data_IF_695801073223
#
_entry.id   IF_695801073223
#
_cell.length_a   1.000
_cell.length_b   1.000
_cell.length_c   1.000
_cell.angle_alpha   90.00
_cell.angle_beta   90.00
_cell.angle_gamma   90.00
#
_symmetry.space_group_name_H-M   'P 1'
#
loop_
_entity.id
_entity.type
_entity.pdbx_description
1 polymer ?
#
# COMPACT_ATOMS: atom_id res chain seq x y z
N UNK A 1 -13.84 3.53 -4.72
CA UNK A 1 -13.72 3.26 -2.95
C UNK A 1 -14.13 1.66 -2.92
N UNK A 2 -13.91 1.06 -1.99
CA UNK A 2 -14.64 -0.10 -1.52
C UNK A 2 -15.61 -0.24 -0.39
N UNK A 3 -16.24 -1.37 -0.02
CA UNK A 3 -16.89 -1.78 0.75
C UNK A 3 -17.62 -0.18 2.10
N UNK A 4 -16.12 -1.16 3.05
CA UNK A 4 -15.78 0.05 3.89
C UNK A 4 -16.41 1.81 3.77
N UNK A 5 -16.56 1.94 2.55
CA UNK A 5 -16.55 3.88 2.35
C UNK A 5 -17.91 3.46 1.97
N UNK A 6 -18.98 3.15 1.51
CA UNK A 6 -19.83 2.89 0.99
C UNK A 6 -21.04 4.32 1.60
N UNK A 7 -21.18 3.95 3.15
CA UNK A 7 -22.16 4.85 3.79
C UNK A 7 -21.30 6.86 3.66
N UNK A 8 -19.93 6.70 3.98
CA UNK A 8 -19.75 7.47 3.73
C UNK A 8 -19.42 8.55 2.32
N UNK A 9 -19.92 7.45 0.92
CA UNK A 9 -19.64 8.11 -0.31
C UNK A 9 -21.38 8.54 -0.40
N UNK A 10 -22.04 7.71 -0.43
CA UNK A 10 -23.27 7.77 -0.61
C UNK A 10 -23.96 9.01 0.66
N UNK A 11 -23.70 9.15 1.66
CA UNK A 11 -24.15 11.10 1.97
C UNK A 11 -23.79 11.87 1.15
N UNK A 12 -22.70 11.62 0.82
CA UNK A 12 -22.21 12.86 -0.13
C UNK A 12 -22.09 12.33 -1.60
N UNK A 13 -22.64 11.46 -2.20
CA UNK A 13 -22.56 11.19 -3.56
C UNK A 13 -23.13 12.39 -4.82
N UNK A 14 -24.42 12.89 -4.30
CA UNK A 14 -24.61 13.76 -5.27
C UNK A 14 -23.44 14.94 -5.30
N UNK A 15 -23.07 15.55 -4.15
CA UNK A 15 -22.22 16.77 -3.82
C UNK A 15 -20.45 16.02 -4.64
N UNK A 16 -20.16 14.85 -4.81
CA UNK A 16 -19.55 14.08 -5.37
C UNK A 16 -19.36 13.64 -6.39
N UNK A 17 -20.70 13.67 -7.40
CA UNK A 17 -21.05 12.82 -8.54
C UNK A 17 -20.93 14.14 -9.87
N UNK A 18 -21.24 15.31 -9.08
CA UNK A 18 -20.80 16.37 -10.08
C UNK A 18 -19.41 16.50 -10.97
N UNK A 19 -20.11 16.15 -12.33
CA UNK A 19 -19.05 16.27 -12.93
C UNK A 19 -17.73 14.98 -13.24
N UNK A 20 -18.03 13.80 -11.96
CA UNK A 20 -17.18 12.25 -12.04
C UNK A 20 -17.84 11.52 -11.87
N UNK A 21 -17.32 10.52 -12.13
CA UNK A 21 -17.33 8.97 -12.38
C UNK A 21 -17.07 8.08 -11.11
N UNK A 22 -18.06 7.69 -10.09
CA UNK A 22 -17.97 7.36 -8.93
C UNK A 22 -17.77 5.98 -9.00
N UNK A 23 -16.71 5.11 -8.67
CA UNK A 23 -16.14 3.69 -9.14
C UNK A 23 -16.11 2.69 -7.93
N UNK A 24 -16.95 2.16 -7.78
CA UNK A 24 -16.83 0.91 -6.67
C UNK A 24 -15.96 -0.08 -7.49
N UNK A 25 -15.51 -0.87 -5.75
CA UNK A 25 -14.46 -2.21 -5.75
C UNK A 25 -15.23 -2.99 -4.91
N UNK A 26 -15.46 -3.78 -5.24
CA UNK A 26 -15.79 -4.74 -4.87
C UNK A 26 -17.51 -5.63 -5.58
N UNK A 27 -17.86 -6.66 -4.81
CA UNK A 27 -19.19 -7.02 -5.40
C UNK A 27 -20.49 -6.24 -5.09
N UNK A 28 -21.67 -6.41 -5.31
CA UNK A 28 -22.51 -6.00 -4.73
C UNK A 28 -22.46 -4.44 -5.12
N UNK A 29 -22.27 -3.67 -6.28
CA UNK A 29 -22.44 -2.03 -6.61
C UNK A 29 -23.49 -1.38 -5.90
N UNK A 30 -23.58 -0.46 -5.52
CA UNK A 30 -24.47 0.38 -5.22
C UNK A 30 -24.72 1.33 -6.04
N UNK A 31 -26.12 1.81 -6.81
CA UNK A 31 -26.91 2.13 -7.32
C UNK A 31 -26.08 3.34 -7.56
N UNK A 32 -25.83 3.78 -6.65
CA UNK A 32 -25.12 5.35 -7.20
C UNK A 32 -23.85 5.45 -7.55
N UNK A 33 -23.16 4.50 -8.22
CA UNK A 33 -21.37 3.87 -8.75
C UNK A 33 -21.95 2.86 -9.85
N UNK A 34 -20.72 2.83 -10.21
CA UNK A 34 -19.94 1.97 -11.54
C UNK A 34 -19.31 1.02 -10.93
N UNK A 35 -19.61 -0.21 -11.49
CA UNK A 35 -18.95 -1.44 -10.83
C UNK A 35 -17.14 -0.79 -11.64
N UNK A 36 -16.22 -1.41 -10.80
CA UNK A 36 -15.08 -1.91 -11.31
C UNK A 36 -14.60 -2.95 -12.35
N UNK A 37 -15.36 -3.65 -12.31
CA UNK A 37 -15.20 -5.04 -12.60
C UNK A 37 -16.01 -5.14 -13.96
N UNK A 38 -17.47 -4.95 -14.05
CA UNK A 38 -17.91 -4.51 -15.46
C UNK A 38 -17.28 -3.31 -16.28
N UNK A 39 -16.77 -1.95 -15.76
CA UNK A 39 -16.20 -1.28 -16.05
C UNK A 39 -14.09 -2.02 -17.17
N UNK A 40 -13.96 -2.46 -16.09
CA UNK A 40 -12.86 -2.85 -17.10
C UNK A 40 -13.06 -4.47 -17.78
N UNK A 41 -14.17 -4.87 -17.96
CA UNK A 41 -14.13 -5.72 -18.57
C UNK A 41 -14.17 -5.96 -20.18
N UNK A 42 -14.92 -4.39 -20.24
CA UNK A 42 -14.85 -4.06 -21.61
C UNK A 42 -13.52 -3.45 -22.06
N UNK A 43 -12.55 -3.09 -21.54
CA UNK A 43 -11.86 -2.25 -21.73
C UNK A 43 -10.65 -3.18 -22.79
N UNK A 44 -9.78 -2.55 -23.32
CA UNK A 44 -8.77 -3.00 -23.95
C UNK A 44 -8.00 -3.56 -23.13
N UNK A 45 -7.04 -4.78 -22.91
CA UNK A 45 -5.98 -4.79 -22.44
C UNK A 45 -4.45 -4.19 -22.89
N UNK A 46 -4.40 -3.62 -24.37
CA UNK A 46 -3.34 -2.41 -24.44
C UNK A 46 -3.03 -1.25 -23.31
N UNK A 47 -1.81 -1.45 -23.19
CA UNK A 47 -1.37 -0.24 -22.75
C UNK A 47 -1.61 1.09 -23.56
N UNK A 48 -2.63 1.90 -22.97
CA UNK A 48 -2.75 3.38 -23.41
C UNK A 48 -1.18 3.53 -24.13
N UNK A 49 -1.44 4.45 -25.00
CA UNK A 49 -0.68 4.97 -25.81
C UNK A 49 -0.19 6.05 -25.27
N UNK A 50 -0.33 6.25 -23.97
CA UNK A 50 0.44 8.20 -23.13
C UNK A 50 1.74 8.08 -22.91
N UNK A 51 2.54 9.25 -23.93
CA UNK A 51 3.99 10.16 -23.02
C UNK A 51 3.73 10.22 -21.70
N UNK A 52 4.11 9.19 -21.09
CA UNK A 52 4.49 10.30 -19.61
C UNK A 52 5.75 10.62 -19.20
N UNK A 53 6.72 11.85 -19.06
CA UNK A 53 7.43 12.29 -18.31
C UNK A 53 7.79 12.85 -17.53
N UNK A 54 9.13 12.77 -16.86
CA UNK A 54 9.29 12.74 -15.42
C UNK A 54 8.71 14.05 -14.39
N UNK A 55 8.34 14.83 -15.52
CA UNK A 55 7.99 16.52 -15.38
C UNK A 55 6.29 15.98 -15.33
N UNK A 56 5.53 15.40 -15.48
CA UNK A 56 4.46 15.04 -15.21
C UNK A 56 3.60 14.98 -13.64
N UNK A 57 2.53 15.13 -13.28
CA UNK A 57 2.48 14.92 -11.86
C UNK A 57 1.45 13.78 -11.99
N UNK A 58 2.26 13.12 -11.06
CA UNK A 58 1.60 11.61 -10.57
C UNK A 58 1.13 11.31 -9.30
N UNK A 59 1.02 12.02 -7.97
CA UNK A 59 0.57 11.70 -6.87
C UNK A 59 0.10 13.08 -6.01
N UNK A 60 -0.90 13.01 -5.54
CA UNK A 60 -1.13 13.93 -4.66
C UNK A 60 -1.02 12.81 -3.53
N UNK A 61 -0.12 13.89 -2.02
CA UNK A 61 -0.09 13.18 -1.08
C UNK A 61 -0.96 14.40 -0.17
N UNK A 62 -1.73 14.21 1.07
CA UNK A 62 -2.19 15.16 1.88
C UNK A 62 -1.35 14.92 3.45
N UNK A 63 -0.95 15.70 3.42
CA UNK A 63 -0.04 15.92 4.64
C UNK A 63 -1.47 16.40 6.03
N UNK A 64 -0.73 16.16 7.39
CA UNK A 64 -2.16 16.45 8.84
C UNK A 64 -2.41 17.69 9.30
N UNK A 65 -1.19 19.03 7.99
CA UNK A 65 -1.49 20.10 8.72
C UNK A 65 -1.62 20.81 9.23
N UNK A 66 0.02 21.59 10.17
CA UNK A 66 -0.22 22.40 11.62
C UNK A 66 -1.99 23.71 11.80
N UNK A 67 -2.16 23.35 10.80
CA UNK A 67 -3.84 24.61 10.51
C UNK A 67 -5.01 23.76 11.19
N UNK A 68 -4.82 22.18 10.89
CA UNK A 68 -5.95 21.68 10.77
C UNK A 68 -6.66 21.06 9.68
N UNK A 69 -6.34 21.42 8.75
CA UNK A 69 -6.58 21.23 7.27
C UNK A 69 -5.87 20.33 6.74
N UNK A 70 -5.98 19.05 6.13
CA UNK A 70 -4.85 18.94 4.81
C UNK A 70 -4.25 19.21 4.35
N UNK A 71 -3.33 19.70 3.93
CA UNK A 71 -2.82 20.35 2.87
C UNK A 71 -2.64 19.49 1.45
N UNK A 72 -3.29 19.34 0.81
CA UNK A 72 -2.73 18.72 -0.71
C UNK A 72 -1.62 19.15 -1.64
N UNK A 73 -0.44 17.88 -1.03
CA UNK A 73 1.10 17.94 -1.92
C UNK A 73 1.20 17.41 -3.37
N UNK A 74 1.25 18.14 -4.37
CA UNK A 74 1.64 17.74 -5.67
C UNK A 74 2.68 17.39 -5.81
N UNK A 75 2.89 15.94 -6.40
CA UNK A 75 4.37 15.05 -6.88
C UNK A 75 4.01 14.80 -7.98
N UNK A 76 5.37 14.87 -8.73
CA UNK A 76 6.40 14.85 -10.01
C UNK A 76 6.30 13.19 -10.45
N UNK A 77 6.41 12.61 -11.13
CA UNK A 77 7.17 11.08 -11.44
C UNK A 77 7.99 10.85 -10.94
N UNK A 78 9.39 12.01 -11.51
CA UNK A 78 10.66 12.27 -10.99
C UNK A 78 10.53 12.25 -9.27
N UNK A 79 10.20 12.86 -8.73
CA UNK A 79 10.16 12.29 -7.22
C UNK A 79 9.74 11.47 -6.42
N UNK A 80 8.69 10.91 -7.15
CA UNK A 80 8.52 9.69 -6.95
C UNK A 80 9.31 8.28 -7.39
N UNK A 81 10.01 8.35 -8.05
CA UNK A 81 10.87 7.19 -8.65
C UNK A 81 12.08 7.82 -8.05
N UNK A 82 12.98 9.59 -8.08
CA UNK A 82 13.88 9.32 -7.05
C UNK A 82 13.56 9.02 -6.00
N UNK A 83 12.22 8.80 -5.15
CA UNK A 83 12.58 8.55 -3.42
C UNK A 83 12.68 6.84 -3.27
N UNK A 84 11.89 6.39 -4.38
CA UNK A 84 12.30 5.11 -4.85
C UNK A 84 13.49 4.33 -4.48
N UNK A 85 14.20 4.99 -5.59
CA UNK A 85 15.75 4.76 -6.06
C UNK A 85 16.44 4.57 -4.64
N UNK A 86 16.17 6.06 -3.90
CA UNK A 86 16.77 6.30 -2.78
C UNK A 86 16.83 5.25 -1.42
N UNK A 87 15.71 4.56 -0.90
CA UNK A 87 14.94 3.94 -0.74
C UNK A 87 15.58 2.35 -0.46
N UNK A 88 15.82 2.12 -2.03
CA UNK A 88 16.26 0.82 -2.72
C UNK A 88 18.20 1.19 -2.51
N UNK A 89 18.59 2.11 -2.80
CA UNK A 89 20.00 2.31 -2.48
C UNK A 89 20.13 2.33 -1.17
N UNK A 90 19.41 3.09 -0.51
CA UNK A 90 19.55 3.32 0.94
C UNK A 90 20.06 1.92 1.97
N UNK A 91 18.79 1.11 1.71
CA UNK A 91 18.80 -0.08 2.13
C UNK A 91 19.48 -1.20 1.66
N UNK A 92 19.73 -0.86 0.19
CA UNK A 92 20.79 -1.93 0.11
C UNK A 92 19.51 -3.41 -0.81
N UNK A 93 19.06 -2.64 -1.35
CA UNK A 93 17.68 -3.95 -1.42
C UNK A 93 17.80 -4.39 -2.76
N UNK A 94 17.79 -5.44 -3.15
CA UNK A 94 18.32 -6.71 -4.10
C UNK A 94 17.26 -7.36 -4.73
N UNK A 95 17.38 -8.10 -6.09
CA UNK A 95 16.36 -8.94 -6.82
C UNK A 95 15.74 -10.28 -5.98
N UNK A 96 16.90 -10.29 -4.74
CA UNK A 96 16.85 -11.72 -4.33
C UNK A 96 16.07 -11.40 -2.34
N UNK A 97 15.65 -10.28 -2.62
CA UNK A 97 14.66 -9.79 -1.51
C UNK A 97 13.20 -9.91 -1.62
N UNK A 98 12.57 -10.12 -0.19
CA UNK A 98 11.24 -9.93 -0.13
C UNK A 98 11.09 -9.32 1.14
N UNK A 99 9.84 -7.83 0.16
CA UNK A 99 9.42 -6.77 1.04
C UNK A 99 8.46 -7.33 1.52
N UNK A 100 8.25 -7.25 3.24
CA UNK A 100 6.50 -7.29 3.63
C UNK A 100 6.56 -6.13 4.21
N UNK A 101 5.29 -5.37 3.19
CA UNK A 101 4.31 -4.19 3.80
C UNK A 101 3.58 -4.64 4.24
N UNK A 102 3.45 -3.88 5.55
CA UNK A 102 2.32 -4.23 6.77
C UNK A 102 1.35 -2.95 6.50
N UNK A 103 1.82 -1.71 6.63
CA UNK A 103 1.06 -0.54 6.40
C UNK A 103 0.03 -0.67 5.18
N UNK A 104 -0.45 0.79 5.29
CA UNK A 104 -1.27 0.75 3.93
C UNK A 104 -0.94 1.46 3.01
N UNK A 105 -0.67 1.16 1.90
CA UNK A 105 0.32 1.62 0.76
C UNK A 105 -0.24 3.49 0.51
N UNK A 106 -1.20 4.08 1.53
CA UNK A 106 -1.38 5.36 1.48
C UNK A 106 -0.30 6.47 2.28
N UNK A 107 0.54 5.39 3.02
CA UNK A 107 1.34 5.64 4.04
C UNK A 107 2.65 5.59 2.92
N UNK A 108 3.49 6.49 3.14
CA UNK A 108 4.58 7.07 2.50
C UNK A 108 5.88 6.25 2.31
N UNK A 109 6.12 6.03 4.03
CA UNK A 109 7.45 5.65 4.27
C UNK A 109 6.72 3.45 3.48
N UNK A 110 6.20 3.01 4.04
CA UNK A 110 5.76 1.37 3.19
C UNK A 110 6.01 1.76 1.65
N UNK A 111 5.02 2.80 1.49
CA UNK A 111 4.67 2.62 -0.31
C UNK A 111 6.27 3.05 -0.72
N UNK A 112 7.20 3.75 -0.42
CA UNK A 112 8.41 3.66 -1.58
C UNK A 112 9.52 2.91 -0.66
N UNK A 113 9.44 2.08 0.12
CA UNK A 113 9.70 1.08 0.20
C UNK A 113 9.44 -0.17 -0.66
N UNK A 114 8.07 -0.08 -1.09
CA UNK A 114 7.22 -1.01 -2.36
C UNK A 114 8.27 -0.86 -3.29
N UNK A 115 7.39 0.82 -3.75
CA UNK A 115 8.52 1.49 -4.83
C UNK A 115 9.34 0.90 -5.36
N UNK A 116 10.39 0.74 -4.31
CA UNK A 116 12.23 0.23 -4.61
C UNK A 116 12.07 -1.35 -4.43
N UNK A 117 11.35 -1.77 -4.00
CA UNK A 117 10.97 -3.17 -4.47
C UNK A 117 10.94 -3.64 -5.99
N UNK A 118 9.70 -2.82 -6.57
CA UNK A 118 9.70 -2.87 -7.89
C UNK A 118 11.21 -2.33 -9.08
N UNK A 119 11.82 -1.57 -8.19
CA UNK A 119 13.47 -0.33 -9.14
C UNK A 119 14.04 -1.73 -9.32
N UNK A 120 14.19 -2.58 -7.69
CA UNK A 120 15.37 -3.67 -7.32
C UNK A 120 14.45 -4.94 -8.25
N UNK A 121 13.49 -5.18 -8.71
CA UNK A 121 12.75 -6.70 -9.82
C UNK A 121 12.71 -7.53 -8.31
N UNK A 122 12.82 -7.10 -7.02
CA UNK A 122 12.46 -7.85 -5.86
C UNK A 122 10.58 -8.43 -5.37
N UNK A 123 10.93 -9.37 -5.06
CA UNK A 123 9.32 -9.59 -4.26
C UNK A 123 9.15 -8.42 -3.24
N UNK A 124 7.28 -8.69 -3.12
CA UNK A 124 6.95 -7.23 -2.33
C UNK A 124 5.71 -8.22 -1.80
N UNK A 125 5.70 -8.45 -0.79
CA UNK A 125 4.28 -8.61 -0.27
C UNK A 125 3.07 -7.64 0.78
N UNK A 126 2.31 -7.40 -0.04
CA UNK A 126 1.29 -6.56 0.99
C UNK A 126 0.38 -7.22 1.90
N UNK A 127 0.93 -7.16 3.10
CA UNK A 127 -0.08 -8.22 4.54
C UNK A 127 -1.39 -7.20 4.67
N UNK A 128 -2.19 -7.83 4.44
CA UNK A 128 -3.05 -7.56 5.32
C UNK A 128 -3.81 -7.98 6.85
N UNK A 129 -3.59 -6.67 7.61
CA UNK A 129 -3.38 -6.62 9.01
C UNK A 129 -2.46 -6.60 9.89
N UNK A 130 -2.37 -6.56 10.89
CA UNK A 130 -1.04 -6.14 12.08
C UNK A 130 -1.06 -7.01 13.11
N UNK A 131 -1.47 -8.06 12.97
CA UNK A 131 -1.76 -8.92 14.45
C UNK A 131 -0.01 -9.91 14.32
N UNK A 132 0.67 -10.16 15.27
CA UNK A 132 1.74 -10.66 15.24
C UNK A 132 1.49 -11.90 15.19
N UNK A 133 0.59 -12.67 15.22
CA UNK A 133 0.55 -14.00 14.41
C UNK A 133 1.00 -14.16 12.87
N UNK A 134 0.36 -13.16 12.33
CA UNK A 134 0.05 -12.82 10.87
C UNK A 134 1.26 -12.01 10.24
N UNK A 135 1.87 -11.34 11.22
CA UNK A 135 3.08 -10.85 10.68
C UNK A 135 4.59 -12.02 10.61
N UNK A 136 4.40 -12.85 11.58
CA UNK A 136 4.99 -13.46 12.05
C UNK A 136 4.96 -14.83 10.88
N UNK A 137 3.78 -15.37 10.82
CA UNK A 137 3.13 -16.16 9.48
C UNK A 137 3.67 -15.66 8.03
N UNK A 138 3.41 -14.63 8.05
CA UNK A 138 3.84 -13.87 6.53
C UNK A 138 5.51 -13.80 6.55
N UNK A 139 6.04 -13.17 7.36
CA UNK A 139 8.02 -13.29 7.07
C UNK A 139 7.93 -15.13 7.22
N UNK A 140 7.58 -15.69 7.50
CA UNK A 140 8.05 -17.19 7.52
C UNK A 140 7.67 -18.01 6.33
N UNK A 141 6.19 -17.66 5.71
CA UNK A 141 5.45 -18.45 4.84
C UNK A 141 6.28 -18.08 3.27
N UNK A 142 6.55 -16.49 3.21
CA UNK A 142 6.85 -16.10 1.83
C UNK A 142 8.81 -15.52 2.14
N UNK A 143 9.12 -16.33 3.12
CA UNK A 143 10.66 -16.02 3.00
C UNK A 143 11.09 -14.49 2.89
N UNK A 144 10.47 -13.68 3.88
CA UNK A 144 10.92 -11.90 4.20
C UNK A 144 11.96 -11.99 4.88
N UNK A 145 12.85 -10.94 3.89
CA UNK A 145 14.38 -10.39 4.33
C UNK A 145 14.19 -9.29 4.92
N UNK A 146 13.28 -8.13 4.66
CA UNK A 146 12.90 -6.89 4.80
C UNK A 146 11.51 -6.61 5.30
N UNK A 147 11.41 -6.36 6.76
CA UNK A 147 10.38 -5.71 7.22
C UNK A 147 9.75 -4.67 7.61
N UNK A 148 9.19 -3.71 7.31
CA UNK A 148 8.58 -2.60 7.83
C UNK A 148 7.93 -2.60 8.70
N UNK A 149 9.01 -2.47 10.39
CA UNK A 149 8.10 -2.51 11.05
C UNK A 149 7.67 -1.55 12.40
N UNK A 150 6.28 -1.08 12.41
CA UNK A 150 5.70 0.09 13.40
C UNK A 150 6.65 -0.36 15.26
N UNK A 151 7.19 0.56 15.85
CA UNK A 151 7.42 0.01 17.28
C UNK A 151 6.21 -0.19 18.31
N UNK A 152 4.99 0.44 17.97
CA UNK A 152 3.61 -0.27 18.44
C UNK A 152 3.82 -2.07 18.20
N UNK A 153 3.56 -2.02 16.24
CA UNK A 153 3.40 -4.09 16.43
C UNK A 153 4.21 -4.64 16.74
N UNK A 154 5.64 -4.04 16.57
CA UNK A 154 7.02 -4.48 17.11
C UNK A 154 6.73 -5.10 18.85
N UNK A 155 5.89 -4.26 19.65
CA UNK A 155 6.10 -4.26 20.92
C UNK A 155 5.02 -5.43 21.32
N UNK A 156 3.70 -5.12 20.49
CA UNK A 156 2.76 -6.29 20.71
C UNK A 156 3.20 -7.42 19.98
N UNK A 157 4.00 -8.08 19.14
CA UNK A 157 4.99 -9.30 19.14
C UNK A 157 5.67 -9.55 20.05
N UNK A 158 6.79 -8.69 20.68
CA UNK A 158 6.93 -9.06 22.34
C UNK A 158 6.24 -9.44 23.21
N UNK A 159 5.46 -8.40 23.05
CA UNK A 159 4.16 -8.80 24.57
C UNK A 159 3.45 -10.18 24.27
N UNK A 160 3.17 -10.66 23.31
CA UNK A 160 3.20 -11.89 22.69
C UNK A 160 3.56 -13.03 22.86
N UNK A 161 4.68 -12.74 22.64
CA UNK A 161 5.92 -13.95 23.10
C UNK A 161 6.14 -14.13 24.76
N UNK A 162 6.66 -13.36 25.45
CA UNK A 162 6.24 -13.04 26.77
C UNK A 162 4.82 -13.43 27.66
N UNK A 163 4.05 -13.46 27.26
CA UNK A 163 2.78 -14.36 27.61
C UNK A 163 2.68 -15.34 27.08
N UNK A 164 3.61 -16.05 26.35
CA UNK A 164 3.67 -17.47 25.44
C UNK A 164 2.28 -17.36 24.56
N UNK A 165 1.80 -16.88 24.50
CA UNK A 165 1.00 -16.82 23.18
C UNK A 165 1.30 -17.17 21.02
N UNK A 166 2.98 -16.63 21.25
CA UNK A 166 3.87 -17.17 20.25
C UNK A 166 4.76 -17.54 20.94
N UNK A 167 5.24 -18.28 20.08
CA UNK A 167 6.32 -19.27 20.08
C UNK A 167 7.50 -19.30 18.28
N UNK A 168 8.88 -18.77 18.89
CA UNK A 168 9.59 -18.10 17.37
C UNK A 168 10.03 -19.19 16.90
N UNK A 169 10.03 -20.40 17.51
CA UNK A 169 10.07 -21.48 17.01
C UNK A 169 9.11 -22.42 16.29
N UNK A 170 8.02 -22.11 16.16
CA UNK A 170 6.71 -21.99 15.25
C UNK A 170 7.36 -21.29 13.91
N UNK A 171 7.91 -20.45 13.58
CA UNK A 171 8.03 -19.61 12.58
C UNK A 171 9.89 -19.74 11.86
N UNK A 172 9.65 -19.64 10.71
CA UNK A 172 10.97 -20.07 9.78
C UNK A 172 11.32 -18.38 9.57
N UNK A 173 12.14 -18.13 10.48
CA UNK A 173 12.70 -16.35 10.46
C UNK A 173 14.24 -16.46 10.28
N UNK A 174 14.96 -17.30 9.63
CA UNK A 174 16.57 -17.21 9.33
C UNK A 174 16.92 -16.03 8.28
N UNK A 175 15.96 -15.87 7.20
CA UNK A 175 16.25 -15.09 6.79
C UNK A 175 15.83 -13.31 6.54
N UNK A 176 15.37 -13.04 8.05
CA UNK A 176 15.27 -11.84 8.20
C UNK A 176 15.81 -10.77 9.14
#
# INVERSE_FOLDING_TARGET
FGPAFIGRIETNAERLSKGRLLIYVGDNCPEFAESYHQLVADCSSHAPNVEITDDDFGAIYFSSGTTGFPKAILHKHQSLTQAAQMEQKHHGTSRDDTFLCIPPLYHTGAKFHWMGSLVAGSKAVLLKGTKPETILSAVSSEHCTIVWLLVPWAQDILDALDRGDLKLEDYELSQW
#
